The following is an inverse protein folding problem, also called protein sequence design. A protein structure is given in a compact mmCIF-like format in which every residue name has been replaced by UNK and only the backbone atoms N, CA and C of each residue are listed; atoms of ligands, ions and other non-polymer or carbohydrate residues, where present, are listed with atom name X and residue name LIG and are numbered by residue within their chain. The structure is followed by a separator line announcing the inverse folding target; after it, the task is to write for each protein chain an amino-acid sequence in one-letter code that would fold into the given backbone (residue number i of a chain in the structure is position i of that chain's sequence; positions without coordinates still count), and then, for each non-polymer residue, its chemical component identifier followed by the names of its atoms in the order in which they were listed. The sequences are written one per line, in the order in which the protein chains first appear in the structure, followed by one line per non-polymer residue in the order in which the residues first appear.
data_IF_683018672161
#
_entry.id   IF_683018672161
#
_cell.length_a   1.000
_cell.length_b   1.000
_cell.length_c   1.000
_cell.angle_alpha   90.00
_cell.angle_beta   90.00
_cell.angle_gamma   90.00
#
_symmetry.space_group_name_H-M   'P 1'
#
loop_
_entity.id
_entity.type
_entity.pdbx_description
1 polymer ?
#
# COMPACT_ATOMS: atom_id res chain seq x y z
N UNK A 1 2.18 39.03 -10.97
CA UNK A 1 2.27 38.11 -10.41
C UNK A 1 1.09 37.83 -9.21
N UNK A 2 0.42 36.68 -9.51
CA UNK A 2 -1.07 36.06 -8.57
C UNK A 2 -0.64 35.99 -7.34
N UNK A 3 -0.28 36.16 -6.05
CA UNK A 3 -0.24 35.56 -5.03
C UNK A 3 -1.34 34.33 -4.79
N UNK A 4 -1.05 33.10 -5.03
CA UNK A 4 -1.24 31.82 -4.69
C UNK A 4 -0.72 31.15 -3.30
N UNK A 5 -1.97 32.11 -2.30
CA UNK A 5 -1.90 32.04 -0.84
C UNK A 5 -3.33 31.47 -0.24
N UNK A 6 -3.75 30.88 -0.12
CA UNK A 6 -3.59 29.97 0.85
C UNK A 6 -4.50 28.73 0.05
N UNK A 7 -4.01 27.10 0.26
CA UNK A 7 -4.47 26.52 0.23
C UNK A 7 -4.33 25.51 1.91
N UNK A 8 -5.21 25.72 2.86
CA UNK A 8 -5.53 25.31 4.03
C UNK A 8 -5.05 23.95 4.27
N UNK A 9 -3.97 23.09 3.24
CA UNK A 9 -3.81 21.53 3.18
C UNK A 9 -2.44 21.69 3.73
N UNK A 10 -2.72 20.40 4.55
CA UNK A 10 -0.98 19.75 5.49
C UNK A 10 -1.10 18.82 4.61
N UNK A 11 -0.21 18.03 5.06
CA UNK A 11 0.14 16.51 4.88
C UNK A 11 1.13 15.99 5.73
N UNK A 12 0.84 14.35 6.18
CA UNK A 12 1.86 13.96 6.95
C UNK A 12 2.47 12.92 6.25
N UNK A 13 3.71 12.48 6.49
CA UNK A 13 4.98 11.24 5.67
C UNK A 13 4.38 10.43 6.69
N UNK A 14 4.23 8.95 5.87
CA UNK A 14 4.87 7.89 6.85
C UNK A 14 5.58 6.96 5.73
N UNK A 15 6.73 6.54 6.30
CA UNK A 15 7.96 5.84 5.20
C UNK A 15 8.15 4.33 6.34
N UNK A 16 7.59 3.38 5.34
CA UNK A 16 7.75 2.25 5.62
C UNK A 16 9.50 1.57 5.44
N UNK A 17 10.23 1.13 6.33
CA UNK A 17 11.43 0.41 6.25
C UNK A 17 11.13 -1.08 7.15
N UNK A 18 12.67 -1.57 6.36
CA UNK A 18 13.60 -3.04 7.44
C UNK A 18 14.47 -2.49 7.79
N UNK A 19 14.37 -2.32 8.85
CA UNK A 19 15.28 -2.60 9.76
C UNK A 19 16.32 -3.41 9.78
N UNK A 20 17.53 -3.69 9.91
CA UNK A 20 18.36 -4.77 9.85
C UNK A 20 19.09 -4.55 11.45
N UNK A 21 18.88 -5.59 12.08
CA UNK A 21 19.42 -5.49 13.17
C UNK A 21 20.36 -6.90 14.21
N UNK A 22 21.61 -7.16 14.61
CA UNK A 22 21.79 -8.49 15.02
C UNK A 22 21.21 -8.68 16.77
N UNK A 23 22.11 -9.68 17.31
CA UNK A 23 21.55 -10.16 18.53
C UNK A 23 22.31 -9.58 19.36
N UNK A 24 23.43 -8.62 19.33
CA UNK A 24 24.27 -7.89 20.10
C UNK A 24 23.71 -6.39 20.01
N UNK A 25 23.07 -5.97 19.31
CA UNK A 25 22.31 -4.86 19.29
C UNK A 25 21.31 -5.06 20.06
N UNK A 26 20.19 -5.93 19.89
CA UNK A 26 19.10 -5.72 20.25
C UNK A 26 19.95 -6.39 22.39
N UNK A 27 20.65 -7.23 22.69
CA UNK A 27 20.83 -7.25 23.94
C UNK A 27 21.53 -5.89 24.55
N UNK A 28 22.35 -5.18 23.87
CA UNK A 28 22.98 -3.88 24.43
C UNK A 28 21.49 -2.91 24.67
N UNK A 29 20.66 -3.22 23.57
CA UNK A 29 19.29 -2.06 24.18
C UNK A 29 18.52 -2.56 25.30
N UNK A 30 18.34 -3.85 25.61
CA UNK A 30 17.97 -4.41 26.93
C UNK A 30 18.91 -3.93 27.92
N UNK A 31 20.03 -4.27 27.54
CA UNK A 31 20.61 -3.96 29.16
C UNK A 31 21.15 -2.60 29.16
N UNK A 32 20.46 -1.45 28.26
CA UNK A 32 20.59 -0.06 28.63
C UNK A 32 19.31 0.17 29.62
N UNK A 33 18.49 -0.93 29.81
CA UNK A 33 16.92 0.09 30.39
C UNK A 33 17.42 -1.02 31.80
N UNK A 34 17.12 -0.55 33.02
CA UNK A 34 17.37 -1.45 34.37
C UNK A 34 16.25 -2.49 34.73
N UNK A 35 14.82 -2.30 33.73
CA UNK A 35 13.62 -2.78 33.88
C UNK A 35 13.77 -4.66 33.15
N UNK A 36 14.86 -4.39 31.62
CA UNK A 36 14.67 -4.99 30.78
C UNK A 36 15.94 -5.87 30.64
N UNK A 37 16.68 -5.19 31.40
CA UNK A 37 18.63 -5.70 31.71
C UNK A 37 18.75 -7.47 31.68
N UNK A 38 17.88 -8.27 32.10
CA UNK A 38 17.53 -9.76 32.40
C UNK A 38 17.31 -10.46 31.42
N UNK A 39 16.20 -9.58 30.52
CA UNK A 39 15.68 -10.12 29.23
C UNK A 39 16.91 -10.76 28.52
N UNK A 40 17.15 -12.48 27.94
CA UNK A 40 17.97 -12.87 27.12
C UNK A 40 17.62 -12.76 25.87
N UNK A 41 18.71 -12.58 24.96
CA UNK A 41 18.51 -13.01 23.51
C UNK A 41 18.84 -14.07 23.02
N UNK A 42 17.62 -14.91 22.60
CA UNK A 42 17.97 -16.35 22.21
C UNK A 42 18.09 -16.65 20.39
N UNK A 43 19.32 -16.78 20.10
CA UNK A 43 19.76 -16.89 18.60
C UNK A 43 19.26 -18.16 18.20
N UNK A 44 18.42 -19.17 18.76
CA UNK A 44 18.07 -20.38 17.99
C UNK A 44 16.83 -20.79 18.97
N UNK A 45 15.77 -19.84 19.03
CA UNK A 45 14.38 -19.86 19.40
C UNK A 45 13.40 -20.94 18.92
N UNK A 46 13.57 -21.98 17.85
CA UNK A 46 13.08 -23.14 16.96
C UNK A 46 12.22 -22.14 15.84
N UNK A 47 11.38 -23.42 15.42
CA UNK A 47 10.18 -22.69 14.88
C UNK A 47 9.23 -21.62 15.70
N UNK A 48 8.99 -20.71 15.50
CA UNK A 48 8.13 -20.31 16.79
C UNK A 48 7.70 -19.17 15.63
N UNK A 49 6.30 -18.57 15.94
CA UNK A 49 5.63 -17.33 14.81
C UNK A 49 4.96 -16.63 16.34
N UNK A 50 4.40 -15.21 15.94
CA UNK A 50 3.74 -14.72 16.78
C UNK A 50 1.77 -15.13 16.75
N UNK A 51 1.51 -15.08 17.91
CA UNK A 51 0.43 -16.04 18.18
C UNK A 51 -1.12 -15.39 17.44
N UNK A 52 -1.07 -13.88 17.35
CA UNK A 52 -2.17 -13.05 16.90
C UNK A 52 -1.91 -12.09 15.66
N UNK A 53 -0.99 -12.58 14.56
CA UNK A 53 -1.09 -12.30 12.92
C UNK A 53 -2.41 -12.51 12.60
N UNK A 54 -2.93 -11.74 11.87
CA UNK A 54 -4.11 -12.20 10.77
C UNK A 54 -3.61 -13.01 9.99
N UNK A 55 -4.79 -13.33 9.57
CA UNK A 55 -4.58 -14.58 8.09
C UNK A 55 -2.74 -14.11 7.21
N UNK A 56 -3.53 -12.76 6.77
CA UNK A 56 -2.53 -12.00 5.53
C UNK A 56 -0.57 -12.54 6.28
N UNK A 57 -1.17 -12.69 7.45
CA UNK A 57 0.41 -11.92 7.61
C UNK A 57 0.85 -12.92 8.57
N UNK A 58 0.65 -13.94 8.37
CA UNK A 58 1.30 -15.88 9.27
C UNK A 58 2.74 -15.82 8.61
N UNK A 59 2.92 -15.45 8.18
CA UNK A 59 4.29 -15.87 7.28
C UNK A 59 5.61 -14.69 8.19
N UNK A 60 5.29 -14.16 9.17
CA UNK A 60 6.15 -13.44 9.89
C UNK A 60 6.84 -14.36 10.94
N UNK A 61 7.58 -15.00 10.38
CA UNK A 61 8.41 -16.14 10.95
C UNK A 61 9.77 -15.27 12.05
N UNK A 62 9.70 -15.79 13.27
CA UNK A 62 10.91 -15.19 14.13
C UNK A 62 11.73 -16.38 14.05
N UNK A 63 12.71 -15.59 12.70
CA UNK A 63 13.73 -16.51 11.95
C UNK A 63 14.79 -16.60 13.38
N UNK A 64 15.59 -15.84 13.64
CA UNK A 64 16.63 -15.92 14.12
C UNK A 64 16.75 -15.35 15.13
N UNK A 65 15.77 -14.25 16.14
CA UNK A 65 16.27 -13.88 17.23
C UNK A 65 14.96 -13.96 18.42
N UNK A 66 14.97 -14.48 19.50
CA UNK A 66 13.18 -14.35 20.25
C UNK A 66 14.08 -14.28 21.78
N UNK A 67 13.33 -13.58 22.47
CA UNK A 67 13.43 -12.76 24.09
C UNK A 67 12.70 -13.92 24.72
N UNK A 68 13.59 -14.52 25.98
CA UNK A 68 13.83 -15.31 27.26
C UNK A 68 13.26 -14.17 28.40
N UNK A 69 12.40 -14.27 28.78
CA UNK A 69 11.98 -13.32 30.17
C UNK A 69 12.13 -14.51 31.25
N UNK A 70 13.24 -14.40 32.34
CA UNK A 70 13.18 -14.84 33.58
C UNK A 70 11.67 -14.17 34.66
N UNK A 71 11.52 -13.09 34.30
CA UNK A 71 10.27 -12.52 35.40
C UNK A 71 9.14 -12.76 34.30
N UNK A 72 7.90 -13.00 35.21
CA UNK A 72 6.55 -12.86 34.30
C UNK A 72 6.10 -11.15 34.04
N UNK A 73 7.23 -10.78 33.26
CA UNK A 73 6.19 -9.68 32.64
C UNK A 73 4.62 -10.11 31.92
N UNK A 74 4.22 -9.33 31.56
CA UNK A 74 2.68 -9.17 30.56
C UNK A 74 3.22 -8.92 29.56
N UNK A 75 3.42 -10.62 29.11
CA UNK A 75 3.91 -10.59 27.95
C UNK A 75 3.22 -9.64 26.39
N UNK A 76 3.54 -9.05 25.52
CA UNK A 76 2.63 -7.90 24.39
C UNK A 76 2.66 -8.53 23.23
N UNK A 77 4.01 -9.61 23.06
CA UNK A 77 4.16 -10.03 21.84
C UNK A 77 4.46 -11.85 22.34
N UNK A 78 3.23 -12.78 22.48
CA UNK A 78 3.41 -13.92 23.15
C UNK A 78 3.70 -14.77 21.44
N UNK A 79 4.63 -15.60 21.75
CA UNK A 79 5.34 -16.02 20.49
C UNK A 79 4.43 -18.01 20.54
N UNK A 80 4.17 -18.68 19.63
CA UNK A 80 3.87 -19.94 19.59
C UNK A 80 4.74 -20.84 18.66
N UNK A 81 4.73 -22.14 19.31
CA UNK A 81 5.80 -22.55 18.06
C UNK A 81 4.54 -23.15 16.95
N UNK A 82 4.93 -23.00 15.78
CA UNK A 82 5.03 -23.54 14.59
C UNK A 82 4.29 -24.72 14.51
N UNK A 83 4.78 -25.76 15.04
CA UNK A 83 4.92 -27.14 14.76
C UNK A 83 3.39 -27.45 15.51
N UNK A 84 3.25 -26.96 16.78
CA UNK A 84 2.02 -27.52 17.97
C UNK A 84 1.16 -26.01 18.07
N UNK A 85 1.04 -25.10 17.73
CA UNK A 85 0.87 -23.77 17.81
C UNK A 85 0.32 -23.83 19.25
N UNK A 86 1.16 -24.06 20.61
CA UNK A 86 0.96 -23.87 21.54
C UNK A 86 2.09 -22.72 21.84
N UNK A 87 2.03 -22.09 22.80
CA UNK A 87 2.36 -20.86 23.61
C UNK A 87 3.39 -21.17 24.12
N UNK A 88 5.15 -20.31 23.18
CA UNK A 88 6.49 -21.05 23.68
C UNK A 88 6.43 -19.90 24.92
N UNK A 89 7.95 -19.94 25.87
CA UNK A 89 8.50 -19.33 26.78
C UNK A 89 8.91 -18.17 26.35
N UNK A 90 8.92 -17.64 25.22
CA UNK A 90 9.66 -16.82 24.27
C UNK A 90 8.30 -15.91 24.08
N UNK A 91 8.93 -14.46 23.94
CA UNK A 91 8.25 -13.33 23.18
C UNK A 91 9.16 -12.73 22.05
N UNK A 92 8.25 -12.15 21.32
CA UNK A 92 8.63 -11.46 20.00
C UNK A 92 9.30 -10.24 20.49
N UNK A 93 10.57 -9.48 19.69
CA UNK A 93 10.93 -7.88 20.23
C UNK A 93 10.01 -7.57 19.61
N UNK A 94 9.42 -5.72 20.15
CA UNK A 94 8.53 -4.88 19.25
C UNK A 94 9.33 -3.72 19.46
N UNK A 95 9.68 -3.12 20.88
CA UNK A 95 9.81 -1.73 21.29
C UNK A 95 11.44 -1.53 21.15
N UNK A 96 12.04 -3.00 21.10
CA UNK A 96 13.59 -2.32 21.23
C UNK A 96 14.29 -1.99 20.09
N UNK A 97 13.93 -2.30 19.12
CA UNK A 97 14.10 -2.55 17.65
C UNK A 97 13.68 -1.27 17.33
N UNK A 98 12.77 -0.29 17.64
CA UNK A 98 12.44 0.80 17.62
C UNK A 98 13.19 2.47 17.91
N UNK A 99 13.95 1.79 19.29
CA UNK A 99 14.68 2.60 20.48
C UNK A 99 15.90 2.51 19.51
N UNK A 100 16.35 1.53 18.89
CA UNK A 100 17.99 1.34 18.35
C UNK A 100 17.07 2.70 17.10
N UNK A 101 16.48 2.48 16.45
CA UNK A 101 16.26 3.51 14.90
C UNK A 101 15.94 5.27 15.87
N UNK A 102 14.97 5.03 17.49
CA UNK A 102 14.71 6.25 18.01
C UNK A 102 16.26 6.78 18.48
N UNK A 103 17.24 6.53 19.29
CA UNK A 103 18.57 7.10 19.62
C UNK A 103 19.25 7.18 18.82
N UNK A 104 19.30 6.92 17.11
CA UNK A 104 20.16 7.31 16.17
C UNK A 104 19.62 8.47 15.63
N UNK A 105 18.16 8.44 14.97
CA UNK A 105 17.14 9.70 14.84
C UNK A 105 17.55 11.21 16.43
N UNK A 106 17.75 10.82 17.47
CA UNK A 106 17.94 11.54 18.28
C UNK A 106 18.81 12.46 18.65
N UNK A 107 20.25 11.48 17.38
CA UNK A 107 21.30 12.17 17.30
C UNK A 107 21.37 13.50 16.52
N UNK A 108 20.47 13.63 15.97
CA UNK A 108 20.13 14.61 15.07
C UNK A 108 19.60 15.88 15.58
N UNK A 109 19.96 17.21 15.50
CA UNK A 109 19.40 18.35 16.13
C UNK A 109 18.24 18.47 15.25
N UNK A 110 16.71 18.61 16.15
CA UNK A 110 15.49 18.69 15.52
C UNK A 110 14.75 17.56 15.63
N UNK A 111 15.13 16.67 16.03
CA UNK A 111 14.62 14.52 16.33
C UNK A 111 14.64 14.45 17.59
N UNK A 112 14.85 15.71 19.01
CA UNK A 112 15.12 15.19 20.40
C UNK A 112 14.50 14.65 21.05
N UNK A 113 13.39 14.45 20.69
CA UNK A 113 11.81 14.37 20.95
C UNK A 113 11.14 13.38 20.00
N UNK A 114 11.67 13.00 19.43
CA UNK A 114 11.51 11.44 18.42
C UNK A 114 10.81 10.37 19.70
N UNK A 115 9.57 10.08 19.05
CA UNK A 115 8.60 9.18 19.94
C UNK A 115 8.68 8.10 19.45
N UNK A 116 8.23 7.15 20.20
CA UNK A 116 7.66 5.34 20.23
C UNK A 116 6.28 5.61 20.08
N UNK A 117 5.40 4.98 18.91
CA UNK A 117 3.90 4.54 19.31
C UNK A 117 3.34 3.42 19.46
N UNK A 118 3.02 2.96 20.44
CA UNK A 118 2.65 1.62 20.76
C UNK A 118 1.33 1.38 21.16
N UNK A 119 0.42 2.45 20.72
CA UNK A 119 -1.15 2.08 21.15
C UNK A 119 -2.04 1.08 20.37
N UNK A 120 -3.38 0.82 20.88
CA UNK A 120 -3.69 -0.01 20.06
C UNK A 120 -4.69 0.88 18.95
N UNK A 121 -4.10 0.91 17.48
CA UNK A 121 -4.46 1.86 16.96
C UNK A 121 -2.98 2.57 16.31
N UNK A 122 -2.18 2.60 15.23
CA UNK A 122 -1.84 3.09 14.16
C UNK A 122 -2.55 4.28 13.89
N UNK A 123 -2.41 5.40 14.14
CA UNK A 123 -2.80 6.67 13.95
C UNK A 123 -3.52 7.47 14.68
N UNK A 124 -2.20 8.01 15.95
CA UNK A 124 -3.50 8.90 16.74
C UNK A 124 -2.66 10.19 16.83
N UNK A 125 -3.42 11.47 17.14
CA UNK A 125 -2.36 12.48 16.80
C UNK A 125 -0.75 12.74 16.76
N UNK A 126 -0.09 12.83 15.84
CA UNK A 126 1.46 12.90 15.44
C UNK A 126 1.81 14.17 15.74
N UNK A 127 0.88 15.69 16.61
CA UNK A 127 1.43 16.65 16.50
C UNK A 127 2.59 16.85 17.21
N UNK A 128 2.68 15.94 18.33
CA UNK A 128 3.26 16.12 19.72
C UNK A 128 5.19 15.77 19.96
N UNK A 129 5.40 14.91 18.59
CA UNK A 129 6.67 14.86 18.98
C UNK A 129 7.16 15.21 16.96
N UNK A 130 8.42 15.47 16.52
CA UNK A 130 8.67 15.69 15.02
C UNK A 130 8.84 14.47 14.46
N UNK A 131 9.01 13.09 15.07
CA UNK A 131 8.91 12.03 14.53
C UNK A 131 7.98 10.93 15.44
N UNK A 132 6.82 9.73 14.65
CA UNK A 132 7.08 8.78 15.76
C UNK A 132 7.45 7.74 14.79
N UNK A 133 7.67 6.57 15.54
CA UNK A 133 8.47 5.33 15.48
C UNK A 133 6.79 4.12 15.85
N UNK A 134 6.86 3.43 14.64
CA UNK A 134 6.01 2.45 15.01
C UNK A 134 6.43 1.53 14.62
N UNK A 135 5.73 0.30 14.43
CA UNK A 135 6.36 -1.16 14.31
C UNK A 135 5.42 -1.70 13.46
N UNK A 136 6.19 -1.83 11.97
CA UNK A 136 4.79 -2.82 11.27
C UNK A 136 5.47 -4.13 11.30
N UNK A 137 4.57 -4.70 11.35
CA UNK A 137 4.66 -6.20 11.69
C UNK A 137 4.44 -7.08 9.85
N UNK A 138 3.57 -5.98 9.14
CA UNK A 138 3.44 -6.59 7.50
C UNK A 138 4.71 -6.96 6.83
N UNK A 139 6.18 -6.04 7.54
CA UNK A 139 7.24 -6.28 6.20
C UNK A 139 8.05 -7.10 7.28
N UNK A 140 7.64 -7.70 8.59
CA UNK A 140 8.85 -8.47 9.35
C UNK A 140 9.13 -10.19 8.51
N UNK A 141 10.49 -10.16 8.93
CA UNK A 141 11.29 -11.61 8.02
C UNK A 141 11.46 -11.87 6.93
N UNK A 142 12.72 -11.61 6.97
CA UNK A 142 13.17 -11.98 5.10
C UNK A 142 13.48 -13.58 5.82
N UNK A 143 13.49 -14.40 5.06
CA UNK A 143 13.93 -15.62 4.34
C UNK A 143 15.60 -15.60 4.25
N UNK A 144 16.29 -16.37 4.53
CA UNK A 144 17.88 -16.84 4.79
C UNK A 144 18.54 -16.22 3.01
N UNK A 145 17.55 -16.49 1.91
CA UNK A 145 18.21 -16.29 0.38
C UNK A 145 17.75 -14.61 0.25
N UNK A 146 16.44 -14.48 1.04
CA UNK A 146 16.10 -12.72 0.57
C UNK A 146 16.95 -11.80 1.70
N UNK A 147 17.68 -12.68 2.68
CA UNK A 147 18.67 -11.77 3.17
C UNK A 147 19.85 -11.10 2.59
N UNK A 148 20.05 -12.18 2.07
CA UNK A 148 21.49 -12.60 1.35
C UNK A 148 21.27 -11.50 -0.08
N UNK A 149 20.04 -11.75 -0.78
CA UNK A 149 19.93 -10.70 -1.92
C UNK A 149 19.79 -9.58 -1.72
N UNK A 150 19.42 -9.08 -0.51
CA UNK A 150 19.36 -7.37 -0.33
C UNK A 150 21.01 -6.58 -0.48
N UNK A 151 22.07 -7.34 -0.48
CA UNK A 151 23.20 -7.01 -0.50
C UNK A 151 23.88 -6.50 1.39
N UNK A 152 22.95 -6.77 1.89
CA UNK A 152 23.04 -5.78 3.51
C UNK A 152 23.49 -7.21 4.26
N UNK A 153 23.29 -8.31 3.99
CA UNK A 153 23.99 -9.31 4.77
C UNK A 153 24.94 -10.67 3.42
N UNK A 154 26.26 -11.31 4.50
CA UNK A 154 26.60 -12.10 3.84
C UNK A 154 25.86 -13.27 4.03
N UNK A 155 26.04 -14.56 3.70
CA UNK A 155 25.80 -15.97 3.62
C UNK A 155 25.66 -16.33 5.64
N UNK A 156 26.68 -15.95 6.29
CA UNK A 156 27.55 -15.62 7.76
C UNK A 156 26.46 -15.14 8.42
N UNK A 157 26.44 -14.07 7.86
CA UNK A 157 25.58 -12.98 8.39
C UNK A 157 24.01 -13.00 8.26
N UNK A 158 23.43 -13.63 7.57
CA UNK A 158 22.12 -13.75 7.70
C UNK A 158 21.44 -14.82 8.44
N UNK A 159 22.48 -16.07 9.10
CA UNK A 159 21.70 -16.36 10.31
C UNK A 159 21.79 -16.08 11.69
N UNK A 160 22.39 -14.46 11.50
CA UNK A 160 22.67 -13.67 12.24
C UNK A 160 22.32 -12.59 12.65
N UNK A 161 21.21 -12.18 11.70
CA UNK A 161 20.80 -10.99 11.93
C UNK A 161 19.09 -10.74 12.05
N UNK A 162 18.38 -10.50 12.19
CA UNK A 162 16.78 -10.18 11.38
C UNK A 162 16.55 -8.67 10.74
N UNK A 163 15.40 -8.82 9.84
CA UNK A 163 15.21 -7.44 9.36
C UNK A 163 13.43 -7.40 10.19
N UNK A 164 13.19 -6.20 10.32
CA UNK A 164 11.96 -5.86 11.57
C UNK A 164 11.70 -4.52 10.91
N UNK A 165 10.70 -4.78 10.26
CA UNK A 165 9.43 -3.81 9.77
C UNK A 165 9.16 -2.42 10.53
N UNK A 166 9.27 -1.26 9.94
CA UNK A 166 9.66 0.16 11.03
C UNK A 166 8.71 0.75 9.82
N UNK A 167 8.10 1.52 10.92
CA UNK A 167 7.25 2.98 9.79
C UNK A 167 8.45 3.97 10.54
N UNK A 168 8.39 5.26 9.89
CA UNK A 168 8.24 6.42 10.43
C UNK A 168 7.68 7.70 9.98
N UNK A 169 6.55 8.16 11.20
CA UNK A 169 5.59 8.84 10.66
C UNK A 169 6.18 10.65 11.60
N UNK A 170 5.88 11.46 10.34
CA UNK A 170 6.21 12.70 10.42
C UNK A 170 5.27 13.58 10.84
N UNK A 171 5.75 14.95 11.26
CA UNK A 171 4.26 15.66 11.67
C UNK A 171 3.64 16.83 10.62
N UNK A 172 2.65 16.70 10.61
CA UNK A 172 2.12 17.64 9.54
C UNK A 172 3.30 18.69 8.73
N UNK A 173 3.41 18.68 7.15
CA UNK A 173 4.14 19.71 7.23
C UNK A 173 3.08 20.65 5.55
N UNK A 174 3.64 21.97 5.79
CA UNK A 174 2.52 22.85 4.95
C UNK A 174 3.33 23.01 3.49
N UNK A 175 4.89 22.44 2.93
CA UNK A 175 4.81 22.23 1.87
C UNK A 175 6.04 21.10 1.29
N UNK A 176 5.84 20.44 0.39
CA UNK A 176 6.64 19.85 -0.40
C UNK A 176 8.19 19.94 -0.02
N UNK A 177 8.96 21.14 -0.28
CA UNK A 177 10.05 21.24 -0.20
C UNK A 177 10.48 20.76 1.00
N UNK A 178 9.89 21.10 2.42
CA UNK A 178 9.90 20.46 3.79
C UNK A 178 9.90 19.15 4.06
N UNK A 179 8.86 18.50 3.14
CA UNK A 179 8.97 17.01 3.22
C UNK A 179 10.49 16.63 2.04
N UNK A 180 10.88 16.85 1.62
CA UNK A 180 12.17 16.85 0.61
C UNK A 180 13.05 17.08 1.72
N UNK A 181 13.35 18.22 2.54
CA UNK A 181 14.72 18.17 3.08
C UNK A 181 14.69 17.23 4.86
N UNK A 182 13.32 17.11 5.23
CA UNK A 182 12.78 15.91 5.97
C UNK A 182 13.83 14.65 5.51
N UNK A 183 13.13 14.18 4.65
CA UNK A 183 13.53 13.16 3.62
C UNK A 183 14.83 12.46 3.93
N UNK A 184 15.67 13.73 3.14
CA UNK A 184 17.15 13.49 3.27
C UNK A 184 17.91 14.00 4.90
N UNK A 185 17.37 14.28 5.45
CA UNK A 185 17.53 14.66 6.70
C UNK A 185 17.57 13.00 8.08
N UNK A 186 16.14 12.50 7.34
CA UNK A 186 16.26 11.12 7.55
C UNK A 186 17.04 10.18 7.68
N UNK A 187 16.76 10.17 5.81
CA UNK A 187 18.48 9.33 5.31
C UNK A 187 19.70 9.14 5.62
N UNK A 188 20.00 10.65 5.85
CA UNK A 188 21.07 11.05 6.42
C UNK A 188 21.43 10.08 7.64
N UNK A 189 20.42 10.54 8.76
CA UNK A 189 20.65 10.04 9.77
C UNK A 189 20.80 8.32 10.37
N UNK A 190 20.12 8.18 9.40
CA UNK A 190 20.16 6.59 9.19
C UNK A 190 21.18 5.80 8.72
N UNK A 191 22.14 6.54 7.79
CA UNK A 191 23.41 6.05 7.28
C UNK A 191 24.33 6.11 8.42
N UNK A 192 24.08 7.22 9.17
CA UNK A 192 25.16 8.34 9.52
C UNK A 192 26.54 7.35 10.79
N UNK A 193 25.87 5.71 10.89
CA UNK A 193 26.41 5.08 12.03
C UNK A 193 26.15 3.62 11.69
N UNK A 194 26.00 2.95 10.53
CA UNK A 194 26.04 1.99 10.46
C UNK A 194 24.71 0.90 10.63
N UNK A 195 23.91 1.39 10.92
CA UNK A 195 22.38 1.13 10.95
C UNK A 195 21.84 0.88 9.33
N UNK A 196 21.78 -0.77 9.23
CA UNK A 196 21.23 -0.98 8.09
C UNK A 196 19.98 -1.16 7.90
N UNK A 197 19.35 -0.36 6.82
CA UNK A 197 18.09 -0.38 6.66
C UNK A 197 17.61 -0.94 5.05
N UNK A 198 16.51 -1.49 4.89
CA UNK A 198 16.24 -1.92 3.35
C UNK A 198 15.22 -1.36 3.06
N UNK A 199 15.18 -0.67 2.25
CA UNK A 199 13.60 -0.22 1.52
C UNK A 199 13.90 -1.01 0.06
N UNK A 200 12.82 -2.04 0.04
CA UNK A 200 12.33 -2.99 -1.47
C UNK A 200 10.93 -2.61 -1.79
N UNK A 201 10.30 -3.46 -2.74
CA UNK A 201 8.84 -3.00 -3.50
C UNK A 201 7.68 -3.38 -2.11
N UNK A 202 8.30 -4.24 -1.03
CA UNK A 202 6.93 -4.17 -0.35
C UNK A 202 6.79 -3.23 0.44
N UNK A 203 7.82 -2.69 0.67
CA UNK A 203 8.04 -1.32 2.21
C UNK A 203 7.01 0.23 0.41
N UNK A 204 6.45 1.03 1.42
CA UNK A 204 5.36 1.89 0.85
C UNK A 204 6.10 3.42 1.41
N UNK A 205 5.58 4.25 0.97
CA UNK A 205 5.75 5.38 1.33
C UNK A 205 4.62 6.20 1.30
N UNK A 206 3.68 6.29 2.43
CA UNK A 206 2.24 6.71 2.41
C UNK A 206 2.16 8.29 2.71
N UNK A 207 1.12 9.02 2.02
CA UNK A 207 0.97 10.63 2.03
C UNK A 207 -0.09 11.16 2.39
N UNK A 208 -0.49 11.41 4.18
CA UNK A 208 -2.23 11.78 4.46
C UNK A 208 -2.13 13.40 4.17
N UNK A 209 -3.12 13.86 3.60
CA UNK A 209 -3.01 15.06 3.24
C UNK A 209 -4.31 15.26 4.15
N UNK A 210 -4.35 16.34 4.57
CA UNK A 210 -5.78 17.13 5.60
C UNK A 210 -5.99 18.43 5.49
N UNK A 211 -7.12 19.41 5.85
CA UNK A 211 -6.80 20.41 6.51
C UNK A 211 -6.14 20.78 7.39
N UNK A 212 -5.49 22.10 7.50
CA UNK A 212 -4.62 22.38 8.48
C UNK A 212 -5.07 22.66 9.80
N UNK A 213 -6.59 22.91 9.92
CA UNK A 213 -7.11 22.75 11.13
C UNK A 213 -7.50 21.61 11.65
N UNK A 214 -7.15 20.12 10.72
CA UNK A 214 -7.62 18.85 11.29
C UNK A 214 -8.96 18.63 10.89
N UNK A 215 -9.82 19.72 10.73
CA UNK A 215 -10.78 19.01 10.49
C UNK A 215 -11.68 18.65 9.09
N UNK A 216 -12.65 18.01 8.46
CA UNK A 216 -12.55 17.37 7.41
C UNK A 216 -13.30 18.16 6.15
N UNK A 217 -12.55 17.63 5.10
CA UNK A 217 -12.94 18.06 3.94
C UNK A 217 -14.15 18.52 3.69
N UNK A 218 -14.56 19.30 3.20
CA UNK A 218 -15.84 19.27 2.21
C UNK A 218 -16.36 18.25 1.49
N UNK A 219 -17.28 17.31 1.55
CA UNK A 219 -17.76 16.38 1.28
C UNK A 219 -17.97 16.43 -0.27
N UNK A 220 -18.10 17.14 -0.84
CA UNK A 220 -17.81 17.62 -2.30
C UNK A 220 -16.50 17.58 -2.77
N UNK A 221 -15.57 17.86 -1.70
CA UNK A 221 -14.12 17.97 -2.93
C UNK A 221 -13.69 16.35 -2.51
N UNK A 222 -14.62 15.55 -0.92
CA UNK A 222 -13.95 14.42 -1.44
C UNK A 222 -14.35 13.36 -2.19
N UNK A 223 -15.89 13.78 -2.82
CA UNK A 223 -16.40 13.02 -4.10
C UNK A 223 -15.71 13.50 -5.64
N UNK A 224 -15.37 14.68 -5.62
CA UNK A 224 -14.15 15.27 -6.66
C UNK A 224 -12.86 14.34 -6.93
N UNK A 225 -12.69 14.35 -5.63
CA UNK A 225 -11.43 13.57 -5.61
C UNK A 225 -11.34 12.45 -5.81
N UNK A 226 -12.33 11.57 -4.90
CA UNK A 226 -12.74 10.44 -5.57
C UNK A 226 -13.04 9.84 -7.15
N UNK A 227 -13.66 10.83 -7.74
CA UNK A 227 -13.79 10.83 -8.84
C UNK A 227 -12.70 11.33 -9.87
N UNK A 228 -11.62 11.74 -9.45
CA UNK A 228 -10.28 11.90 -10.48
C UNK A 228 -9.39 11.08 -10.22
N UNK A 229 -9.58 10.38 -8.38
CA UNK A 229 -8.45 9.09 -8.54
C UNK A 229 -9.07 8.10 -9.60
N UNK A 230 -10.54 8.06 -9.18
CA UNK A 230 -11.38 6.69 -10.40
C UNK A 230 -11.00 7.08 -11.82
N UNK A 231 -10.81 8.49 -12.31
CA UNK A 231 -10.97 8.29 -13.98
C UNK A 231 -9.33 7.96 -14.44
N UNK A 232 -8.58 8.32 -13.41
CA UNK A 232 -6.83 8.57 -13.63
C UNK A 232 -6.56 7.64 -12.93
N UNK A 233 -6.92 6.63 -12.36
CA UNK A 233 -6.46 5.18 -11.85
C UNK A 233 -5.22 4.63 -12.83
N UNK A 234 -5.33 4.44 -13.85
CA UNK A 234 -4.60 3.77 -14.57
C UNK A 234 -3.23 5.02 -15.02
N UNK A 235 -3.58 5.99 -15.18
CA UNK A 235 -2.16 6.92 -15.56
C UNK A 235 -1.74 7.24 -14.23
N UNK A 236 -1.94 7.02 -12.48
CA UNK A 236 -1.31 7.06 -11.80
C UNK A 236 -0.71 5.89 -11.41
N UNK A 237 -1.12 4.84 -12.05
CA UNK A 237 -0.28 3.49 -11.28
C UNK A 237 0.51 3.07 -12.80
N UNK A 238 1.12 4.11 -14.20
CA UNK A 238 1.86 4.31 -14.56
C UNK A 238 3.30 5.17 -13.99
N UNK A 239 2.99 5.57 -12.95
CA UNK A 239 3.79 6.37 -12.21
C UNK A 239 4.46 5.86 -11.11
N UNK A 240 4.12 4.12 -10.81
CA UNK A 240 4.61 3.94 -9.84
C UNK A 240 5.04 2.27 -10.45
N UNK A 241 6.06 1.17 -9.54
CA UNK A 241 6.17 -0.21 -10.15
C UNK A 241 4.95 -1.12 -10.26
N UNK A 242 5.05 -2.20 -11.02
CA UNK A 242 4.14 -2.76 -10.92
C UNK A 242 2.94 -3.34 -10.01
N UNK A 243 3.90 -3.61 -8.99
CA UNK A 243 3.36 -4.50 -7.36
C UNK A 243 2.50 -3.63 -6.94
N UNK A 244 2.70 -2.25 -6.94
CA UNK A 244 1.43 -0.72 -6.49
C UNK A 244 0.72 -0.26 -7.78
N UNK A 245 0.16 -1.06 -8.68
CA UNK A 245 -0.86 -1.25 -9.61
C UNK A 245 -2.01 -1.44 -9.69
N UNK A 246 -2.85 -1.85 -8.67
CA UNK A 246 -4.28 -2.02 -7.91
C UNK A 246 -4.27 -3.81 -7.61
N UNK A 247 -3.50 -4.62 -7.75
CA UNK A 247 -3.03 -5.99 -7.15
C UNK A 247 -2.82 -6.29 -6.41
N UNK A 248 -2.36 -6.03 -5.17
CA UNK A 248 -1.80 -6.15 -3.81
C UNK A 248 -2.98 -5.73 -3.03
N UNK A 249 -2.93 -6.22 -1.65
CA UNK A 249 -4.13 -6.19 -0.66
C UNK A 249 -4.09 -5.05 0.16
N UNK A 250 -2.39 -4.16 0.35
CA UNK A 250 -2.05 -2.84 0.54
C UNK A 250 -2.27 -2.20 -0.32
N UNK A 251 -2.83 -2.12 -1.84
CA UNK A 251 -2.97 -1.02 -2.70
C UNK A 251 -4.21 -1.76 -4.15
N UNK A 252 -4.96 -2.00 -3.53
CA UNK A 252 -6.19 -2.64 -4.15
C UNK A 252 -6.83 -1.57 -4.69
N UNK A 253 -6.77 -1.44 -6.08
CA UNK A 253 -7.54 -0.74 -7.02
C UNK A 253 -8.77 -0.23 -6.85
N UNK A 254 -9.04 1.52 -6.61
CA UNK A 254 -10.25 2.25 -6.01
C UNK A 254 -11.28 1.59 -7.09
N UNK A 255 -11.32 1.32 -8.31
CA UNK A 255 -12.32 1.00 -8.94
C UNK A 255 -12.55 -0.55 -8.86
N UNK A 256 -12.50 -1.31 -7.85
CA UNK A 256 -13.23 -2.93 -7.58
C UNK A 256 -14.47 -2.50 -7.53
N UNK A 257 -14.93 -1.44 -6.50
CA UNK A 257 -16.10 -1.73 -6.05
C UNK A 257 -17.52 -1.42 -7.40
N UNK A 258 -16.57 -0.47 -7.84
CA UNK A 258 -17.29 -0.20 -9.68
C UNK A 258 -17.53 -1.35 -10.76
N UNK A 259 -16.35 -2.28 -10.52
CA UNK A 259 -16.27 -3.38 -11.82
C UNK A 259 -17.48 -4.03 -11.83
N UNK A 260 -17.52 -4.50 -13.22
CA UNK A 260 -18.84 -5.10 -14.06
C UNK A 260 -18.15 -6.29 -14.66
N UNK A 261 -18.82 -7.34 -14.58
CA UNK A 261 -18.69 -8.67 -15.54
C UNK A 261 -18.33 -8.04 -16.97
N UNK A 262 -17.42 -8.28 -17.54
CA UNK A 262 -16.98 -8.40 -18.74
C UNK A 262 -17.06 -9.35 -19.92
N UNK A 263 -18.18 -9.05 -20.75
CA UNK A 263 -19.15 -9.98 -21.25
C UNK A 263 -18.04 -11.36 -22.05
N UNK A 264 -17.03 -10.86 -23.04
CA UNK A 264 -16.01 -11.61 -23.25
C UNK A 264 -14.38 -11.37 -22.69
N UNK A 265 -14.31 -11.94 -21.34
CA UNK A 265 -12.98 -11.75 -20.72
C UNK A 265 -12.05 -12.40 -21.81
N UNK A 266 -11.20 -11.33 -22.67
CA UNK A 266 -10.17 -12.33 -22.95
C UNK A 266 -8.92 -12.44 -21.71
N UNK A 267 -8.40 -13.23 -21.85
CA UNK A 267 -6.95 -13.57 -20.53
C UNK A 267 -6.36 -12.85 -20.81
N UNK A 268 -6.03 -12.06 -20.03
CA UNK A 268 -5.10 -10.71 -19.74
C UNK A 268 -4.09 -11.80 -18.27
N UNK A 269 -2.67 -11.89 -18.94
CA UNK A 269 -1.84 -12.13 -17.78
C UNK A 269 -1.59 -11.12 -16.49
N UNK A 270 -2.04 -10.89 -16.01
CA UNK A 270 -1.30 -9.70 -15.02
C UNK A 270 -0.21 -10.58 -14.27
N UNK A 271 0.87 -10.28 -14.81
CA UNK A 271 2.29 -11.30 -14.59
C UNK A 271 2.64 -10.26 -13.30
N UNK A 272 2.65 -10.66 -12.04
CA UNK A 272 3.51 -10.43 -10.86
C UNK A 272 5.04 -10.23 -11.51
N UNK A 273 5.27 -9.57 -11.80
CA UNK A 273 7.03 -9.04 -12.05
C UNK A 273 7.76 -9.05 -10.77
N UNK A 274 8.47 -9.60 -9.91
CA UNK A 274 9.65 -9.18 -8.93
C UNK A 274 10.52 -8.43 -9.41
N UNK A 275 11.86 -8.27 -8.56
CA UNK A 275 12.28 -7.26 -8.73
C UNK A 275 13.53 -7.01 -9.92
N UNK A 276 13.82 -8.30 -10.82
CA UNK A 276 14.37 -8.69 -11.99
C UNK A 276 13.59 -8.37 -12.99
N UNK A 277 12.41 -8.25 -13.16
CA UNK A 277 11.48 -8.76 -14.50
C UNK A 277 11.07 -9.66 -14.55
N UNK A 278 11.11 -10.51 -13.84
CA UNK A 278 10.93 -12.04 -14.03
C UNK A 278 9.12 -12.15 -13.50
N UNK A 279 8.60 -12.58 -14.97
CA UNK A 279 7.19 -12.89 -15.11
C UNK A 279 7.32 -13.97 -13.66
N UNK A 280 6.65 -13.69 -12.54
CA UNK A 280 5.91 -15.11 -11.98
C UNK A 280 4.86 -15.14 -12.58
N UNK A 281 3.95 -17.03 -12.19
CA UNK A 281 2.85 -17.00 -13.00
C UNK A 281 1.95 -16.65 -11.83
N UNK A 282 1.41 -15.60 -11.55
CA UNK A 282 0.28 -15.36 -10.55
C UNK A 282 -0.97 -14.34 -11.21
N UNK A 283 -2.04 -15.11 -11.18
CA UNK A 283 -3.21 -14.73 -11.27
C UNK A 283 -3.45 -14.53 -12.78
N UNK A 284 -4.66 -15.01 -13.21
CA UNK A 284 -5.28 -14.96 -14.89
C UNK A 284 -6.07 -13.16 -13.94
N UNK A 285 -5.83 -12.06 -14.65
CA UNK A 285 -6.46 -10.83 -14.17
C UNK A 285 -7.91 -11.00 -15.21
N UNK A 286 -8.89 -11.05 -14.63
CA UNK A 286 -10.45 -10.86 -15.19
C UNK A 286 -10.28 -9.33 -15.83
N UNK A 287 -10.08 -9.19 -16.70
CA UNK A 287 -10.54 -8.09 -17.66
C UNK A 287 -11.87 -7.67 -16.84
N UNK A 288 -12.16 -6.30 -16.33
CA UNK A 288 -13.25 -5.83 -15.53
C UNK A 288 -14.02 -4.91 -16.64
N UNK A 289 -15.09 -4.81 -16.89
CA UNK A 289 -15.82 -3.61 -17.32
C UNK A 289 -15.82 -2.90 -16.08
N UNK A 290 -16.13 -1.81 -16.30
CA UNK A 290 -16.89 -0.73 -15.20
C UNK A 290 -18.14 -0.36 -15.27
N UNK A 291 -18.37 0.36 -14.43
CA UNK A 291 -19.94 1.23 -14.35
C UNK A 291 -19.45 2.19 -15.43
N UNK A 292 -20.43 2.64 -15.54
CA UNK A 292 -20.55 3.99 -16.73
C UNK A 292 -19.98 5.20 -15.72
N UNK A 293 -19.29 6.20 -16.12
CA UNK A 293 -18.64 7.43 -15.42
C UNK A 293 -20.19 8.10 -14.68
N UNK A 294 -21.17 7.94 -15.45
CA UNK A 294 -22.61 8.42 -15.34
C UNK A 294 -22.76 7.64 -14.12
N UNK A 295 -23.13 6.64 -14.14
CA UNK A 295 -23.68 6.04 -12.79
C UNK A 295 -22.40 6.09 -11.72
N UNK A 296 -21.39 6.27 -11.91
CA UNK A 296 -20.10 6.27 -10.37
C UNK A 296 -20.26 7.89 -10.40
N UNK A 297 -20.94 8.52 -11.10
CA UNK A 297 -20.89 10.16 -10.74
C UNK A 297 -22.07 10.49 -10.37
N UNK A 298 -23.44 9.64 -10.24
CA UNK A 298 -24.88 9.28 -9.72
C UNK A 298 -24.14 8.74 -8.24
N UNK A 299 -23.63 7.46 -7.73
CA UNK A 299 -23.07 7.27 -6.98
C UNK A 299 -22.60 8.01 -6.17
N UNK A 300 -21.51 8.42 -6.15
CA UNK A 300 -20.93 9.47 -5.50
C UNK A 300 -21.13 10.91 -5.35
N UNK A 301 -21.94 11.12 -6.23
CA UNK A 301 -22.63 12.62 -6.24
C UNK A 301 -24.07 12.58 -5.42
N UNK A 302 -25.24 12.25 -6.05
CA UNK A 302 -26.51 12.13 -5.96
C UNK A 302 -26.69 11.27 -4.44
N UNK A 303 -26.50 9.75 -4.84
CA UNK A 303 -26.64 8.76 -3.66
C UNK A 303 -25.83 9.24 -2.52
N UNK A 304 -24.41 9.69 -2.33
CA UNK A 304 -23.84 10.30 -1.41
C UNK A 304 -24.90 11.34 -0.84
N UNK A 305 -25.14 12.68 -1.49
CA UNK A 305 -25.91 13.56 -1.20
C UNK A 305 -27.21 13.14 -0.86
N UNK A 306 -27.65 12.86 -1.13
CA UNK A 306 -29.65 11.98 -0.67
C UNK A 306 -29.34 11.15 0.68
N UNK A 307 -28.08 10.80 0.88
CA UNK A 307 -27.89 10.19 2.24
C UNK A 307 -28.35 10.68 3.86
N UNK A 308 -28.49 10.05 4.88
CA UNK A 308 -28.94 10.78 6.12
C UNK A 308 -27.70 11.27 6.66
N UNK A 309 -26.44 10.62 6.49
CA UNK A 309 -24.81 10.96 6.56
C UNK A 309 -24.19 10.47 5.68
N UNK A 310 -24.10 11.96 5.09
CA UNK A 310 -23.12 11.79 3.52
C UNK A 310 -21.61 11.66 3.86
N UNK A 311 -21.38 11.83 4.80
CA UNK A 311 -19.64 11.65 5.07
C UNK A 311 -19.79 9.71 4.91
N UNK A 312 -20.84 9.21 6.21
CA UNK A 312 -20.87 7.85 6.41
C UNK A 312 -21.22 7.13 4.76
N UNK A 313 -22.16 7.44 4.04
CA UNK A 313 -22.37 7.17 2.68
C UNK A 313 -20.98 6.99 2.24
N UNK A 314 -20.56 7.96 1.85
CA UNK A 314 -19.11 8.21 0.86
C UNK A 314 -17.95 7.53 1.39
N UNK A 315 -17.67 7.36 2.61
CA UNK A 315 -16.67 5.80 3.96
C UNK A 315 -17.50 4.81 3.09
N UNK A 316 -18.35 4.56 3.21
CA UNK A 316 -19.13 3.20 3.06
C UNK A 316 -18.84 3.00 1.37
N UNK A 317 -18.60 3.97 0.86
CA UNK A 317 -18.73 3.64 -1.02
C UNK A 317 -16.89 3.63 -1.45
N UNK A 318 -16.28 4.77 -0.53
CA UNK A 318 -14.96 4.31 -0.92
C UNK A 318 -14.22 4.14 -0.01
N UNK A 319 -14.50 4.24 1.30
CA UNK A 319 -13.15 3.72 2.38
C UNK A 319 -12.95 2.40 2.30
N UNK A 320 -11.78 1.87 2.37
CA UNK A 320 -11.07 0.96 2.45
C UNK A 320 -9.92 0.76 2.76
N UNK A 321 -9.46 0.89 3.99
CA UNK A 321 -7.62 0.71 4.01
C UNK A 321 -6.78 0.61 3.03
N UNK A 322 -7.41 -0.79 2.17
CA UNK A 322 -6.41 -1.72 1.38
C UNK A 322 -6.29 -0.67 0.42
N UNK A 323 -7.21 0.30 0.17
CA UNK A 323 -6.96 0.74 -1.72
C UNK A 323 -5.75 2.16 -1.53
N UNK A 324 -5.16 1.84 -3.00
CA UNK A 324 -4.60 2.85 -3.65
C UNK A 324 -4.47 4.64 -2.74
N UNK A 325 -5.71 4.84 -3.08
CA UNK A 325 -6.05 6.19 -1.89
C UNK A 325 -7.60 5.41 -1.38
N UNK A 326 -6.96 5.80 0.37
CA UNK A 326 -7.69 5.45 1.08
C UNK A 326 -8.33 6.49 1.64
N UNK A 327 -10.34 6.41 1.52
CA UNK A 327 -10.67 7.37 2.10
C UNK A 327 -11.45 7.14 3.52
N UNK A 328 -11.00 5.83 4.18
CA UNK A 328 -11.62 5.72 5.91
C UNK A 328 -11.46 6.77 6.55
N UNK A 329 -10.87 7.54 6.45
CA UNK A 329 -9.97 8.54 7.80
C UNK A 329 -10.51 9.78 7.18
N UNK A 330 -11.31 10.28 6.05
CA UNK A 330 -11.65 11.26 5.75
C UNK A 330 -13.31 11.52 6.51
N UNK A 331 -13.86 10.67 7.03
CA UNK A 331 -15.06 10.88 8.06
C UNK A 331 -14.44 11.22 9.73
N UNK A 332 -12.99 11.11 10.31
CA UNK A 332 -12.85 11.43 11.24
C UNK A 332 -13.12 12.86 11.66
N UNK A 333 -13.48 12.86 13.08
CA UNK A 333 -13.81 14.08 13.65
C UNK A 333 -13.37 14.66 15.39
N UNK A 334 -12.52 15.24 14.84
CA UNK A 334 -11.86 16.22 16.27
C UNK A 334 -12.15 16.45 16.94
N UNK A 335 -14.04 17.03 16.80
CA UNK A 335 -14.49 17.24 18.39
C UNK A 335 -15.07 16.69 18.63
N UNK A 336 -14.74 15.10 18.69
CA UNK A 336 -14.96 13.50 19.03
C UNK A 336 -13.65 12.81 19.77
N UNK A 337 -12.69 13.59 20.02
CA UNK A 337 -11.47 13.14 20.40
C UNK A 337 -10.87 12.18 19.24
N UNK A 338 -11.28 12.25 17.78
CA UNK A 338 -10.69 11.33 17.20
C UNK A 338 -9.36 12.00 16.62
N UNK A 339 -8.93 11.59 15.60
CA UNK A 339 -7.34 11.85 15.01
C UNK A 339 -7.55 12.84 13.66
N UNK A 340 -6.72 13.91 13.22
CA UNK A 340 -7.34 14.61 12.03
C UNK A 340 -7.82 13.99 11.00
N UNK A 341 -8.90 14.32 10.31
CA UNK A 341 -9.13 13.61 9.16
C UNK A 341 -8.35 14.09 8.01
N UNK A 342 -7.94 12.51 6.88
CA UNK A 342 -7.12 13.07 6.23
C UNK A 342 -7.75 12.08 5.17
N UNK A 343 -7.12 12.10 3.78
CA UNK A 343 -7.41 11.01 2.27
C UNK A 343 -5.65 11.10 2.70
N UNK A 344 -5.67 9.41 2.49
CA UNK A 344 -4.18 8.65 2.19
C UNK A 344 -3.91 8.04 0.81
N UNK A 345 -2.29 8.25 0.39
CA UNK A 345 -2.19 8.07 -0.90
C UNK A 345 -1.01 7.28 -0.62
N UNK A 346 -1.04 6.01 -1.23
CA UNK A 346 -0.78 4.55 -0.65
C UNK A 346 0.15 4.23 -1.98
N UNK A 347 -0.02 5.07 -2.91
CA UNK A 347 0.64 3.96 -4.45
C UNK A 347 2.46 4.03 -4.54
N UNK A 348 2.83 5.06 -3.45
CA UNK A 348 4.24 5.11 -3.97
C UNK A 348 5.69 4.20 -3.46
N UNK A 349 6.25 3.50 -3.99
CA UNK A 349 7.26 3.01 -3.69
C UNK A 349 7.69 3.16 -2.10
N UNK A 350 8.04 2.61 -1.47
CA UNK A 350 9.43 3.08 -0.17
C UNK A 350 10.07 3.99 -0.52
N UNK A 351 10.45 5.19 -0.02
CA UNK A 351 11.80 6.19 -0.51
C UNK A 351 12.25 6.75 0.47
N UNK A 352 13.38 6.92 0.60
CA UNK A 352 14.13 8.44 1.48
C UNK A 352 14.52 9.03 0.80
N UNK A 353 14.61 9.12 -0.67
CA UNK A 353 15.05 10.49 -1.41
C UNK A 353 14.34 11.32 -1.60
N UNK A 354 15.05 12.60 -1.22
CA UNK A 354 13.95 13.79 -1.09
C UNK A 354 13.41 14.11 -2.27
N UNK A 355 14.08 14.02 -3.79
CA UNK A 355 13.46 14.44 -4.82
C UNK A 355 12.17 13.75 -5.01
N UNK A 356 12.57 12.17 -5.09
CA UNK A 356 11.25 11.84 -5.17
C UNK A 356 10.17 11.61 -4.19
N UNK A 357 10.10 12.13 -2.89
CA UNK A 357 9.34 12.67 -1.78
C UNK A 357 8.35 13.84 -1.48
N UNK A 358 9.35 14.97 -3.11
CA UNK A 358 9.23 16.43 -3.16
C UNK A 358 8.10 16.19 -4.44
N UNK A 359 8.57 15.26 -5.33
CA UNK A 359 7.19 15.11 -6.68
C UNK A 359 6.08 14.20 -5.91
N UNK A 360 6.03 13.48 -5.69
CA UNK A 360 4.93 12.50 -4.76
C UNK A 360 4.16 13.63 -3.98
N UNK A 361 4.86 14.70 -3.07
CA UNK A 361 3.96 15.43 -1.94
C UNK A 361 3.01 16.50 -3.12
N UNK A 362 3.72 16.93 -4.06
CA UNK A 362 3.15 17.64 -5.19
C UNK A 362 2.19 17.15 -5.54
N UNK A 363 2.59 16.44 -6.05
CA UNK A 363 1.45 15.49 -7.25
C UNK A 363 0.12 15.17 -5.75
N UNK A 364 0.43 14.38 -4.73
CA UNK A 364 -0.97 14.16 -3.61
C UNK A 364 -1.74 15.53 -3.40
N UNK A 365 -0.73 16.65 -3.08
CA UNK A 365 -0.98 17.84 -2.52
C UNK A 365 -2.05 19.19 -3.62
N UNK A 366 -1.54 18.90 -4.75
CA UNK A 366 -2.01 19.29 -6.05
C UNK A 366 -3.31 18.51 -6.52
N UNK A 367 -3.70 17.38 -6.02
CA UNK A 367 -4.86 16.88 -6.54
C UNK A 367 -5.73 17.35 -5.76
N UNK A 368 -5.25 16.96 -4.17
CA UNK A 368 -6.47 17.53 -3.34
C UNK A 368 -7.03 18.79 -3.39
N UNK A 369 -5.96 20.02 -3.78
CA UNK A 369 -6.37 21.34 -4.40
C UNK A 369 -7.02 21.53 -5.15
N UNK A 370 -6.66 20.56 -6.24
CA UNK A 370 -7.72 20.98 -7.42
C UNK A 370 -9.15 20.17 -7.42
N UNK A 371 -9.52 19.70 -6.47
CA UNK A 371 -10.53 18.80 -6.39
C UNK A 371 -11.48 19.85 -5.03
N UNK A 372 -11.00 20.43 -4.42
CA UNK A 372 -11.29 21.59 -3.62
C UNK A 372 -11.51 22.73 -4.49
N UNK A 373 -10.56 23.20 -5.54
CA UNK A 373 -10.82 23.73 -6.36
C UNK A 373 -12.18 23.70 -7.20
N UNK A 374 -12.43 22.61 -7.58
CA UNK A 374 -13.48 22.09 -8.53
C UNK A 374 -14.81 22.69 -7.23
N UNK A 375 -14.88 22.28 -6.13
CA UNK A 375 -15.79 22.43 -5.26
C UNK A 375 -16.09 24.05 -5.15
N UNK A 376 -15.15 24.58 -4.83
CA UNK A 376 -15.07 25.97 -4.52
C UNK A 376 -16.15 26.83 -5.68
N UNK A 377 -15.24 26.60 -6.73
CA UNK A 377 -15.86 27.49 -8.15
C UNK A 377 -17.24 27.00 -8.69
N UNK A 378 -18.00 25.45 -8.22
CA UNK A 378 -18.99 24.62 -8.98
C UNK A 378 -18.71 24.11 -10.13
N UNK A 379 -17.46 23.98 -10.59
CA UNK A 379 -16.86 23.23 -11.81
C UNK A 379 -16.66 21.66 -11.44
N UNK A 380 -16.57 20.90 -12.78
CA UNK A 380 -16.45 19.33 -12.73
C UNK A 380 -15.51 19.12 -13.77
N UNK A 381 -15.34 17.58 -12.90
CA UNK A 381 -13.85 17.30 -14.14
C UNK A 381 -14.67 17.04 -15.61
N UNK A 382 -14.22 17.40 -16.44
CA UNK A 382 -14.38 17.76 -18.26
C UNK A 382 -14.50 16.31 -18.66
N UNK A 383 -13.89 15.02 -17.72
CA UNK A 383 -14.24 13.60 -18.52
C UNK A 383 -15.54 12.96 -17.66
N UNK A 384 -16.59 12.90 -18.76
CA UNK A 384 -17.97 11.99 -18.24
C UNK A 384 -17.80 11.06 -19.10
N UNK A 385 -17.44 10.26 -20.16
CA UNK A 385 -17.67 8.94 -20.59
C UNK A 385 -15.95 8.16 -20.89
N UNK A 386 -16.20 7.46 -20.14
CA UNK A 386 -14.54 6.27 -20.48
C UNK A 386 -14.13 6.67 -22.62
N UNK A 387 -15.10 7.32 -23.14
CA UNK A 387 -14.73 7.37 -24.47
C UNK A 387 -13.89 8.43 -24.72
N UNK A 388 -14.08 9.65 -23.67
CA UNK A 388 -13.21 10.78 -23.35
C UNK A 388 -11.60 10.63 -23.57
N UNK A 389 -11.12 11.44 -24.46
CA UNK A 389 -9.79 11.31 -23.91
C UNK A 389 -9.20 11.47 -22.45
N UNK A 390 -8.65 10.70 -21.78
CA UNK A 390 -7.93 10.69 -20.73
C UNK A 390 -6.43 10.96 -20.60
N UNK A 391 -6.13 12.08 -20.64
CA UNK A 391 -4.65 12.72 -20.82
C UNK A 391 -3.89 13.05 -19.49
N UNK A 392 -3.10 12.30 -18.69
CA UNK A 392 -2.49 12.39 -17.65
C UNK A 392 -1.77 14.12 -17.40
N UNK A 393 -1.22 14.59 -19.17
CA UNK A 393 -0.54 15.93 -18.96
C UNK A 393 -1.98 17.44 -19.06
N UNK A 394 -2.80 16.78 -19.14
CA UNK A 394 -4.22 17.92 -18.92
C UNK A 394 -4.29 17.83 -17.73
N UNK A 395 -4.45 16.39 -16.79
CA UNK A 395 -4.53 16.66 -15.80
C UNK A 395 -3.40 17.74 -14.38
N UNK A 396 -2.38 17.33 -15.31
CA UNK A 396 -1.02 18.15 -14.93
C UNK A 396 -1.36 19.66 -14.89
N UNK A 397 -1.41 19.85 -16.15
CA UNK A 397 -2.07 21.54 -16.37
C UNK A 397 -2.96 21.68 -15.31
N UNK A 398 -3.79 20.86 -15.24
CA UNK A 398 -5.30 21.52 -14.36
C UNK A 398 -4.42 21.40 -12.76
N UNK A 399 -3.90 20.69 -12.35
CA UNK A 399 -3.27 20.60 -10.90
C UNK A 399 -2.45 21.87 -10.92
N UNK A 400 -1.55 22.49 -12.19
CA UNK A 400 -0.74 23.44 -12.10
C UNK A 400 0.76 22.98 -11.94
N UNK A 401 0.82 21.98 -11.86
CA UNK A 401 1.76 20.91 -11.36
C UNK A 401 3.57 21.58 -12.27
N UNK A 402 4.06 22.09 -11.26
CA UNK A 402 5.51 22.74 -12.21
C UNK A 402 6.36 21.49 -13.11
N UNK A 403 6.32 21.96 -14.09
CA UNK A 403 7.52 21.44 -15.27
C UNK A 403 8.66 20.40 -14.54
N UNK A 404 9.16 20.57 -13.56
CA UNK A 404 10.16 19.99 -13.23
C UNK A 404 9.56 18.54 -12.59
N UNK A 405 8.47 18.58 -11.74
CA UNK A 405 7.80 17.23 -11.73
C UNK A 405 6.57 16.30 -12.67
N UNK A 406 6.10 17.34 -13.83
CA UNK A 406 5.73 16.67 -15.12
C UNK A 406 7.20 16.28 -15.49
N UNK A 407 8.32 16.61 -15.89
CA UNK A 407 9.47 15.91 -16.02
C UNK A 407 9.75 14.34 -15.49
N UNK A 408 10.02 14.61 -14.36
CA UNK A 408 9.98 13.51 -13.39
C UNK A 408 9.46 12.39 -13.64
N UNK A 409 7.51 12.59 -13.75
CA UNK A 409 6.74 11.43 -13.51
C UNK A 409 6.94 11.03 -15.53
N UNK A 410 7.14 11.51 -16.37
CA UNK A 410 7.41 11.21 -17.88
C UNK A 410 8.73 10.33 -17.86
N UNK A 411 9.77 10.38 -17.31
CA UNK A 411 10.94 9.63 -16.99
C UNK A 411 10.34 8.86 -16.74
N UNK A 412 9.59 8.51 -14.94
CA UNK A 412 9.77 6.75 -14.70
C UNK A 412 8.38 6.80 -15.37
N UNK A 413 7.28 7.00 -15.90
CA UNK A 413 6.26 6.46 -16.79
C UNK A 413 7.09 5.53 -17.83
N UNK A 414 8.13 6.81 -19.06
CA UNK A 414 9.13 5.95 -19.70
C UNK A 414 9.92 4.98 -19.46
N UNK A 415 10.41 5.15 -17.95
CA UNK A 415 11.57 3.68 -17.30
C UNK A 415 10.88 2.59 -17.16
N UNK A 416 9.47 2.42 -16.91
CA UNK A 416 8.43 1.87 -16.04
C UNK A 416 8.05 0.67 -17.31
N UNK A 417 7.41 1.77 -18.48
CA UNK A 417 6.80 1.00 -19.49
C UNK A 417 8.18 0.13 -20.30
N UNK A 418 8.98 1.09 -20.56
CA UNK A 418 10.35 -0.12 -21.28
C UNK A 418 11.00 -1.31 -20.28
N UNK A 419 10.71 -1.06 -19.23
CA UNK A 419 11.45 -2.12 -18.03
C UNK A 419 10.35 -3.72 -17.96
N UNK A 420 9.10 -2.75 -18.01
CA UNK A 420 7.88 -4.10 -17.74
C UNK A 420 7.08 -3.83 -19.13
N UNK A 421 7.12 -3.66 -20.28
CA UNK A 421 6.69 -3.86 -21.26
C UNK A 421 5.11 -4.52 -21.32
N UNK A 422 4.65 -6.11 -20.65
CA UNK A 422 3.96 -6.74 -20.80
C UNK A 422 3.29 -6.88 -19.70
N UNK A 423 3.51 -6.24 -18.57
CA UNK A 423 2.85 -5.41 -17.16
C UNK A 423 1.07 -4.97 -17.74
N UNK A 424 0.82 -5.42 -18.72
CA UNK A 424 -0.38 -4.56 -19.56
C UNK A 424 -1.43 -4.14 -18.19
N UNK A 425 -2.03 -3.02 -17.93
CA UNK A 425 -2.69 -2.39 -17.34
C UNK A 425 -3.93 -3.32 -17.52
N UNK A 426 -4.67 -3.27 -16.47
CA UNK A 426 -6.21 -3.92 -16.65
C UNK A 426 -6.98 -3.19 -17.62
N UNK A 427 -6.95 -3.78 -19.08
CA UNK A 427 -7.72 -2.84 -19.83
C UNK A 427 -8.85 -2.54 -19.32
N UNK A 428 -9.45 -1.36 -19.86
CA UNK A 428 -11.15 -1.36 -19.77
C UNK A 428 -11.66 -2.11 -21.06
N UNK A 429 -12.50 -3.35 -20.21
CA UNK A 429 -13.01 -3.60 -21.82
C UNK A 429 -14.00 -2.49 -22.25
N UNK A 430 -13.82 -2.36 -23.85
CA UNK A 430 -14.54 -1.31 -24.42
C UNK A 430 -16.41 -1.57 -24.61
N UNK A 431 -17.20 -0.77 -23.99
CA UNK A 431 -18.53 -1.68 -24.03
C UNK A 431 -19.11 -0.92 -25.15
N UNK A 432 -18.49 -1.34 -26.08
CA UNK A 432 -19.28 -1.35 -27.73
C UNK A 432 -18.50 -2.33 -28.55
N UNK A 433 -17.87 -3.15 -27.93
CA UNK A 433 -17.28 -4.71 -28.82
C UNK A 433 -19.19 -5.08 -28.88
N UNK A 434 -19.82 -4.63 -30.01
CA UNK A 434 -20.70 -5.23 -30.26
C UNK A 434 -20.13 -6.62 -31.41
N UNK A 435 -20.29 -7.90 -31.38
CA UNK A 435 -20.00 -8.96 -31.53
C UNK A 435 -21.15 -9.51 -32.41
N UNK A 436 -20.78 -8.80 -33.76
CA UNK A 436 -21.99 -9.53 -34.94
C UNK A 436 -22.06 -11.03 -34.63
N UNK A 437 -23.43 -11.15 -34.19
CA UNK A 437 -23.72 -12.90 -34.21
C UNK A 437 -24.03 -13.46 -35.18
N UNK A 438 -23.32 -12.93 -36.26
CA UNK A 438 -24.00 -13.61 -37.40
C UNK A 438 -22.92 -14.47 -38.18
N UNK A 439 -21.94 -15.25 -37.21
CA UNK A 439 -21.59 -16.44 -37.20
C UNK A 439 -22.47 -17.77 -37.51
N UNK A 440 -23.15 -17.77 -38.55
CA UNK A 440 -24.03 -18.68 -38.97
C UNK A 440 -23.38 -19.81 -39.10
N UNK A 441 -23.00 -20.79 -38.45
CA UNK A 441 -22.24 -22.30 -38.48
C UNK A 441 -23.68 -22.24 -39.64
N UNK A 442 -23.48 -23.24 -40.54
CA UNK A 442 -23.56 -23.39 -41.83
C UNK A 442 -24.06 -25.77 -41.25
N UNK A 443 -24.96 -25.50 -41.05
CA UNK A 443 -25.56 -26.95 -41.07
C UNK A 443 -25.01 -27.74 -42.37
N UNK A 444 -24.06 -28.45 -41.72
CA UNK A 444 -23.44 -29.97 -42.49
C UNK A 444 -23.95 -30.78 -41.87
N UNK A 445 -25.34 -31.70 -42.12
CA UNK A 445 -25.88 -33.07 -42.31
C UNK A 445 -24.62 -33.66 -41.59
N UNK A 446 -24.89 -34.73 -40.61
CA UNK A 446 -24.47 -36.07 -40.44
C UNK A 446 -25.52 -36.65 -39.90
N UNK A 447 -25.06 -37.69 -41.43
CA UNK A 447 -26.19 -39.05 -41.55
C UNK A 447 -26.53 -39.90 -40.65
N UNK A 448 -27.28 -40.44 -39.90
CA UNK A 448 -27.58 -41.44 -39.14
C UNK A 448 -27.15 -42.69 -39.45
N UNK A 449 -26.45 -43.58 -38.74
CA UNK A 449 -26.79 -45.18 -37.96
C UNK A 449 -26.93 -45.53 -37.10
N UNK A 450 -28.04 -45.94 -36.20
CA UNK A 450 -28.76 -46.54 -35.35
C UNK A 450 -28.37 -47.83 -34.97
N UNK A 451 -27.81 -48.80 -33.49
CA UNK A 451 -27.54 -49.41 -33.59
C UNK A 451 -28.49 -50.53 -33.62
N UNK A 452 -28.58 -51.99 -34.06
CA UNK A 452 -29.62 -52.75 -33.98
C UNK A 452 -29.50 -53.89 -32.65
N UNK A 453 -30.47 -54.06 -31.73
CA UNK A 453 -29.78 -55.31 -31.09
C UNK A 453 -30.73 -56.69 -31.36
N UNK A 454 -29.80 -57.56 -30.67
CA UNK A 454 -31.15 -58.85 -30.40
C UNK A 454 -30.56 -59.76 -31.77
N UNK A 455 -30.24 -61.38 -31.31
CA UNK A 455 -30.55 -62.11 -31.28
C UNK A 455 -29.52 -63.43 -30.34
N UNK A 456 -30.22 -64.32 -30.08
CA UNK A 456 -29.83 -65.51 -29.00
C UNK A 456 -28.88 -66.82 -29.65
N UNK A 457 -27.88 -66.91 -28.94
CA UNK A 457 -28.37 -68.78 -29.00
C UNK A 457 -26.64 -69.29 -28.46
N UNK A 458 -26.57 -69.95 -27.86
CA UNK A 458 -26.49 -71.01 -27.12
C UNK A 458 -24.79 -71.55 -27.18
N UNK A 459 -24.07 -72.57 -25.87
CA UNK A 459 -23.72 -73.51 -26.33
C UNK A 459 -21.89 -73.21 -25.48
N UNK A 460 -21.44 -74.26 -24.66
CA UNK A 460 -20.46 -75.32 -23.79
C UNK A 460 -19.24 -74.80 -24.48
N UNK A 461 -18.13 -75.28 -23.79
CA UNK A 461 -18.04 -75.93 -22.32
C UNK A 461 -16.41 -75.97 -22.01
N UNK A 462 -16.30 -75.98 -20.45
CA UNK A 462 -14.81 -76.53 -19.98
C UNK A 462 -13.25 -76.09 -20.35
N UNK A 463 -12.70 -75.42 -19.94
CA UNK A 463 -11.77 -75.93 -19.38
C UNK A 463 -11.15 -75.10 -17.78
#
# INVERSE_FOLDING_TARGET
MASFNNNNITFGLEYELKLRVTASQLQQELQSDPTTKNIEVVTDAGQVRLSKVGPQYLQNDYLNFAFRDNVSHPQRTTLVSKVTGEQCEFRGYSTEALRIVQKRLQAVSGYEATAIYQGQGKQADFSSAPLYLTHDASLNGLNKAAKIATGLCTADQADTTDFIGTEIVTAPRNSPQEACDEANKISTALRSDGLDYLIDDECAMHIHVGNQDGTRFNIKTLQHLAYLVLIYEHEFARMTVPRKRGSDFETRSNRLDFATECPSPEPQHAYLCDQQGVNTEGSLEVVWNYQSLSEIRKALFDDVDSAEDPYKAFVNLMGDKGHIVNFSYSARDITNNEPAATVEFRQHQGTLNGDDVLHWARHCTALVALAQKYTDNNTQCPITTWKDTIDIEQLWREMKLPESTKHFYRNCIQEFDERWPDVHQTPLCEPDMVFDDDFGFSDEESEDSEPNMTEEADVQEKC
#
